data_IF_957361082824
#
_entry.id   IF_957361082824
#
_cell.length_a   1.000
_cell.length_b   1.000
_cell.length_c   1.000
_cell.angle_alpha   90.00
_cell.angle_beta   90.00
_cell.angle_gamma   90.00
#
_symmetry.space_group_name_H-M   'P 1'
#
loop_
_entity.id
_entity.type
_entity.pdbx_description
1 polymer ?
#
# COMPACT_ATOMS: atom_id res chain seq x y z
N UNK A 1 1.64 -28.68 9.53
CA UNK A 1 1.50 -28.78 7.45
C UNK A 1 2.40 -27.22 7.59
N UNK A 2 3.79 -26.79 7.28
CA UNK A 2 4.37 -25.62 6.73
C UNK A 2 3.61 -25.03 5.21
N UNK A 3 2.38 -24.25 5.38
CA UNK A 3 1.77 -23.62 4.61
C UNK A 3 2.79 -22.64 4.58
N UNK A 4 4.07 -22.52 3.09
CA UNK A 4 4.94 -21.34 2.81
C UNK A 4 3.55 -20.38 1.94
N UNK A 5 3.29 -19.64 2.70
CA UNK A 5 2.54 -18.82 1.83
C UNK A 5 3.51 -18.20 0.79
N UNK A 6 2.57 -18.42 -0.59
CA UNK A 6 3.60 -17.84 -1.84
C UNK A 6 4.21 -16.56 -2.12
N UNK A 7 5.05 -15.99 -1.34
CA UNK A 7 5.49 -15.26 -2.10
C UNK A 7 4.98 -14.36 -3.04
N UNK A 8 4.48 -13.47 -3.04
CA UNK A 8 3.86 -12.34 -4.44
C UNK A 8 4.85 -12.40 -5.18
N UNK A 9 4.20 -12.63 -6.89
CA UNK A 9 4.98 -12.04 -7.82
C UNK A 9 4.99 -10.99 -8.16
N UNK A 10 6.37 -10.28 -9.04
CA UNK A 10 6.34 -9.37 -9.29
C UNK A 10 5.06 -8.58 -9.64
N UNK A 11 4.13 -9.19 -10.84
CA UNK A 11 2.99 -8.59 -11.61
C UNK A 11 2.06 -8.17 -10.40
N UNK A 12 1.73 -9.11 -8.66
CA UNK A 12 1.02 -8.70 -7.83
C UNK A 12 1.57 -7.38 -7.14
N UNK A 13 2.75 -7.47 -6.70
CA UNK A 13 3.39 -6.06 -5.96
C UNK A 13 3.32 -4.58 -6.71
N UNK A 14 3.51 -5.19 -8.40
CA UNK A 14 2.79 -3.61 -9.12
C UNK A 14 1.19 -3.56 -8.71
N UNK A 15 0.46 -4.45 -8.61
CA UNK A 15 -1.26 -4.56 -8.78
C UNK A 15 -1.09 -3.61 -7.56
N UNK A 16 -0.96 -4.27 -6.55
CA UNK A 16 -1.03 -3.64 -4.82
C UNK A 16 -0.49 -2.56 -4.49
N UNK A 17 0.70 -1.82 -5.56
CA UNK A 17 1.79 -0.59 -5.41
C UNK A 17 0.38 0.70 -6.16
N UNK A 18 -0.83 0.23 -6.32
CA UNK A 18 -1.39 1.06 -7.43
C UNK A 18 -2.32 2.08 -6.58
N UNK A 19 -3.12 1.49 -5.65
CA UNK A 19 -3.19 2.27 -4.57
C UNK A 19 -2.47 3.17 -4.14
N UNK A 20 -1.29 3.35 -3.41
CA UNK A 20 -0.96 4.36 -3.10
C UNK A 20 -0.01 4.96 -4.16
N UNK A 21 0.70 4.69 -5.25
CA UNK A 21 0.71 5.67 -6.31
C UNK A 21 -0.67 6.45 -6.73
N UNK A 22 -1.58 6.08 -6.78
CA UNK A 22 -2.52 7.24 -7.36
C UNK A 22 -2.80 7.77 -6.17
N UNK A 23 -2.89 7.46 -4.78
CA UNK A 23 -3.29 8.70 -3.40
C UNK A 23 -2.24 9.79 -3.79
N UNK A 24 -0.81 9.40 -3.90
CA UNK A 24 0.47 10.11 -3.58
C UNK A 24 0.44 11.06 -4.96
N UNK A 25 -0.43 10.71 -6.94
CA UNK A 25 -0.60 11.36 -7.44
C UNK A 25 -1.70 12.76 -7.63
N UNK A 26 -3.24 12.13 -6.52
CA UNK A 26 -3.85 13.07 -6.53
C UNK A 26 -3.56 13.99 -5.35
N UNK A 27 -2.59 13.86 -4.05
CA UNK A 27 -2.20 14.26 -3.10
C UNK A 27 -1.23 15.99 -3.74
N UNK A 28 -0.64 15.50 -4.58
CA UNK A 28 0.60 16.05 -5.78
C UNK A 28 -0.66 17.54 -6.67
N UNK A 29 -1.66 16.63 -6.70
CA UNK A 29 -2.16 17.38 -8.09
C UNK A 29 -3.23 18.66 -6.95
N UNK A 30 -3.49 18.22 -5.96
CA UNK A 30 -4.74 18.66 -4.86
C UNK A 30 -3.56 19.67 -4.13
N UNK A 31 -2.31 19.55 -3.76
CA UNK A 31 -1.29 20.24 -4.01
C UNK A 31 -1.28 21.65 -4.41
N UNK A 32 -1.19 21.00 -5.70
CA UNK A 32 -1.12 22.50 -7.24
C UNK A 32 -2.20 23.46 -7.44
N UNK A 33 -3.44 22.89 -7.13
CA UNK A 33 -4.69 23.15 -7.04
C UNK A 33 -4.93 23.88 -5.35
N UNK A 34 -3.95 24.21 -4.45
CA UNK A 34 -4.17 24.33 -3.53
C UNK A 34 -5.69 23.98 -2.49
N UNK A 35 -6.11 22.83 -2.98
CA UNK A 35 -7.74 22.46 -2.66
C UNK A 35 -7.42 21.25 -2.37
N UNK A 36 -8.76 20.20 -1.89
CA UNK A 36 -8.74 18.62 -1.53
C UNK A 36 -6.96 18.00 -0.56
N UNK A 37 -6.17 19.24 -0.20
CA UNK A 37 -4.80 18.13 0.59
C UNK A 37 -5.59 17.43 1.45
N UNK A 38 -6.09 17.68 2.62
CA UNK A 38 -6.20 16.99 3.27
C UNK A 38 -6.91 15.62 2.95
N UNK A 39 -7.68 15.57 2.18
CA UNK A 39 -8.09 14.12 1.18
C UNK A 39 -7.09 13.74 0.40
N UNK A 40 -6.60 14.29 0.04
CA UNK A 40 -5.02 14.05 -0.83
C UNK A 40 -4.10 13.18 0.02
N UNK A 41 -3.61 13.64 1.26
CA UNK A 41 -2.61 13.12 2.19
C UNK A 41 -3.50 11.86 2.76
N UNK A 42 -5.04 12.14 2.77
CA UNK A 42 -5.57 10.98 3.28
C UNK A 42 -6.13 9.61 2.69
N UNK A 43 -6.08 9.90 1.46
CA UNK A 43 -5.72 9.21 0.36
C UNK A 43 -4.53 8.00 0.29
N UNK A 44 -3.44 9.23 0.09
CA UNK A 44 -2.31 8.39 0.49
C UNK A 44 -1.64 7.90 1.52
N UNK A 45 -2.31 8.42 2.77
CA UNK A 45 -2.12 7.21 3.89
C UNK A 45 -2.53 6.04 3.76
N UNK A 46 -4.18 6.03 3.34
CA UNK A 46 -4.79 4.91 3.40
C UNK A 46 -4.28 3.92 2.32
N UNK A 47 -3.53 4.72 1.01
CA UNK A 47 -2.64 3.59 0.34
C UNK A 47 -1.52 2.65 0.97
N UNK A 48 -0.77 3.63 1.54
CA UNK A 48 0.43 3.21 1.93
C UNK A 48 0.09 2.15 3.03
N UNK A 49 -1.07 2.12 4.33
CA UNK A 49 -1.46 1.30 5.11
C UNK A 49 -1.77 0.47 4.57
N UNK A 50 -2.86 0.45 3.41
CA UNK A 50 -3.25 -0.51 2.65
C UNK A 50 -1.90 -1.66 2.28
N UNK A 51 -0.89 -1.38 1.63
CA UNK A 51 0.09 -1.92 0.78
C UNK A 51 1.14 -2.37 2.20
N UNK A 52 1.00 -1.62 3.40
CA UNK A 52 1.80 -2.36 4.77
C UNK A 52 0.97 -3.55 4.85
N UNK A 53 -0.09 -3.70 5.38
CA UNK A 53 -0.58 -4.63 6.04
C UNK A 53 -0.31 -5.55 4.69
N UNK A 54 -0.98 -5.59 3.68
CA UNK A 54 -0.93 -6.50 2.49
C UNK A 54 0.91 -7.29 2.38
N UNK A 55 1.90 -6.71 2.74
CA UNK A 55 3.27 -6.89 2.40
C UNK A 55 3.64 -7.14 4.12
N UNK A 56 3.61 -6.25 4.92
CA UNK A 56 4.57 -6.53 6.11
C UNK A 56 3.80 -7.56 6.96
N UNK A 57 2.27 -8.15 6.74
CA UNK A 57 2.24 -9.58 7.48
C UNK A 57 2.71 -10.77 6.50
N UNK A 58 3.24 -9.97 5.73
CA UNK A 58 4.07 -11.63 4.63
C UNK A 58 5.50 -11.66 5.14
N UNK A 59 6.11 -11.07 5.64
CA UNK A 59 7.50 -10.39 6.51
C UNK A 59 7.55 -10.90 7.53
N UNK A 60 6.54 -11.91 8.43
CA UNK A 60 6.29 -12.03 9.79
C UNK A 60 6.16 -12.89 9.89
N UNK A 61 7.26 -13.79 10.24
CA UNK A 61 7.52 -15.60 10.50
C UNK A 61 7.00 -15.19 11.84
N UNK A 62 6.01 -15.18 11.87
CA UNK A 62 5.53 -15.91 13.44
C UNK A 62 5.88 -17.18 13.75
N UNK A 63 7.27 -17.38 14.77
CA UNK A 63 7.55 -18.93 15.29
C UNK A 63 6.11 -19.45 15.62
N UNK A 64 6.19 -20.76 15.11
CA UNK A 64 5.19 -21.78 15.11
C UNK A 64 5.12 -22.40 17.15
N UNK A 65 3.77 -21.66 17.48
CA UNK A 65 3.59 -22.20 18.70
C UNK A 65 3.35 -23.85 18.90
#
# INVERSE_FOLDING_TARGET
MSETRPKPTTKQMMIWAIPAIAGLLFTIMALIIHNGVEWGLGVTLFGILYFLIRYGNQTIETPDQ
#
